data_IF_725499051920
#
_entry.id   IF_725499051920
#
_cell.length_a   1.000
_cell.length_b   1.000
_cell.length_c   1.000
_cell.angle_alpha   90.00
_cell.angle_beta   90.00
_cell.angle_gamma   90.00
#
_symmetry.space_group_name_H-M   'P 1'
#
loop_
_entity.id
_entity.type
_entity.pdbx_description
1 polymer ?
#
# COMPACT_ATOMS: atom_id res chain seq x y z
N UNK A 1 -14.62 -36.58 79.96
CA UNK A 1 -14.59 -36.68 78.45
C UNK A 1 -15.13 -34.89 77.79
N UNK A 2 -13.84 -34.53 77.27
CA UNK A 2 -13.79 -33.50 76.89
C UNK A 2 -13.61 -33.47 74.66
N UNK A 3 -14.89 -33.13 74.13
CA UNK A 3 -14.81 -33.39 72.93
C UNK A 3 -14.09 -32.03 72.75
N UNK A 4 -12.40 -32.13 71.93
CA UNK A 4 -12.20 -31.17 71.05
C UNK A 4 -12.66 -30.68 69.48
N UNK A 5 -13.37 -29.70 69.29
CA UNK A 5 -13.71 -29.28 67.72
C UNK A 5 -12.18 -28.88 66.99
N UNK A 6 -11.97 -29.95 66.36
CA UNK A 6 -11.04 -29.42 65.30
C UNK A 6 -11.96 -28.76 64.02
N UNK A 7 -11.44 -26.86 63.82
CA UNK A 7 -11.95 -25.92 62.93
C UNK A 7 -10.96 -26.02 61.67
N UNK A 8 -11.28 -27.05 60.76
CA UNK A 8 -10.37 -27.18 59.73
C UNK A 8 -10.49 -25.24 59.03
N UNK A 9 -9.57 -25.17 58.81
CA UNK A 9 -9.67 -23.60 57.43
C UNK A 9 -9.18 -24.04 56.41
N UNK A 10 -10.74 -23.99 55.55
CA UNK A 10 -9.94 -24.23 54.09
C UNK A 10 -9.71 -22.76 53.29
N UNK A 11 -8.73 -22.55 52.85
CA UNK A 11 -7.97 -22.22 51.96
C UNK A 11 -8.33 -22.23 50.71
N UNK A 12 -9.45 -21.25 50.31
CA UNK A 12 -9.62 -21.64 48.74
C UNK A 12 -8.66 -20.30 48.24
N UNK A 13 -7.57 -20.95 47.69
CA UNK A 13 -6.61 -20.17 46.45
C UNK A 13 -7.22 -19.90 45.48
N UNK A 14 -7.21 -18.73 45.06
CA UNK A 14 -8.41 -18.11 43.79
C UNK A 14 -6.68 -17.49 43.06
N UNK A 15 -6.33 -18.63 41.65
CA UNK A 15 -5.35 -18.35 41.39
C UNK A 15 -5.82 -17.19 40.21
N UNK A 16 -5.32 -16.12 40.08
CA UNK A 16 -6.30 -15.34 38.92
C UNK A 16 -5.05 -15.06 37.86
N UNK A 17 -5.33 -15.81 37.05
CA UNK A 17 -4.40 -15.92 35.88
C UNK A 17 -4.68 -14.75 35.11
N UNK A 18 -3.97 -13.91 35.03
CA UNK A 18 -3.91 -12.81 33.98
C UNK A 18 -3.58 -13.24 32.44
N UNK A 19 -3.77 -13.32 31.51
CA UNK A 19 -3.48 -13.50 30.74
C UNK A 19 -3.79 -11.86 29.68
N UNK A 20 -2.11 -11.89 29.91
CA UNK A 20 -1.94 -10.66 28.94
C UNK A 20 -1.91 -10.99 27.59
N UNK A 21 -2.77 -10.26 27.04
CA UNK A 21 -3.09 -10.44 25.56
C UNK A 21 -2.13 -9.42 25.44
N UNK A 22 -0.50 -9.31 24.46
CA UNK A 22 -0.05 -8.89 23.67
C UNK A 22 -0.60 -8.59 22.49
N UNK A 23 -0.91 -7.04 22.47
CA UNK A 23 -1.94 -6.40 21.38
C UNK A 23 -0.19 -6.00 20.17
N UNK A 24 0.08 -6.75 19.07
CA UNK A 24 1.02 -6.27 18.77
C UNK A 24 0.37 -5.20 17.84
N UNK A 25 0.82 -4.21 18.26
CA UNK A 25 1.02 -2.77 17.58
C UNK A 25 1.17 -2.84 16.03
N UNK A 26 0.33 -2.66 15.75
CA UNK A 26 0.96 -2.51 14.09
C UNK A 26 2.16 -1.23 13.84
N UNK A 27 2.89 -1.60 13.17
CA UNK A 27 4.23 -0.22 12.86
C UNK A 27 3.59 1.13 12.19
N UNK A 28 4.03 2.12 12.62
CA UNK A 28 3.52 3.08 11.77
C UNK A 28 4.08 2.86 10.28
N UNK A 29 2.99 2.92 9.42
CA UNK A 29 3.87 2.60 8.08
C UNK A 29 4.61 3.94 7.67
N UNK A 30 4.96 4.76 7.84
CA UNK A 30 5.63 5.61 7.27
C UNK A 30 7.01 5.76 7.58
N UNK A 31 7.43 5.16 8.51
CA UNK A 31 8.68 4.61 9.09
C UNK A 31 8.84 4.16 8.13
N UNK A 32 8.50 2.92 7.27
CA UNK A 32 9.07 2.36 5.84
C UNK A 32 9.87 2.52 4.81
N UNK A 33 10.63 2.70 4.33
CA UNK A 33 11.56 2.64 3.38
C UNK A 33 11.99 1.95 2.34
N UNK A 34 12.10 2.26 1.17
CA UNK A 34 12.80 0.99 0.14
C UNK A 34 14.40 1.51 0.18
N UNK A 35 14.87 0.32 -0.48
CA UNK A 35 16.43 0.37 0.02
C UNK A 35 17.14 2.27 -0.70
N UNK A 36 16.88 2.39 -2.25
CA UNK A 36 16.92 3.01 -3.18
C UNK A 36 16.91 4.39 -2.26
N UNK A 37 15.95 5.15 -1.40
CA UNK A 37 15.67 5.77 -0.46
C UNK A 37 14.46 6.59 -0.65
N UNK A 38 12.90 5.92 -1.04
CA UNK A 38 11.94 6.00 -1.29
C UNK A 38 11.34 5.96 0.22
N UNK A 39 10.55 6.70 0.86
CA UNK A 39 9.78 6.28 2.10
C UNK A 39 8.65 6.50 1.83
N UNK A 40 8.11 5.81 2.61
CA UNK A 40 6.37 5.79 2.68
C UNK A 40 6.02 7.38 2.90
N UNK A 41 6.36 7.43 3.78
CA UNK A 41 6.21 9.21 4.01
C UNK A 41 6.42 9.90 3.32
N UNK A 42 7.06 10.08 1.84
CA UNK A 42 7.13 10.84 1.01
C UNK A 42 5.50 10.91 -0.01
N UNK A 43 4.70 10.26 0.30
CA UNK A 43 3.69 9.68 -0.10
C UNK A 43 2.42 10.11 1.06
N UNK A 44 2.48 11.54 1.96
CA UNK A 44 1.51 11.15 2.71
C UNK A 44 0.31 11.37 2.01
N UNK A 45 -1.16 11.25 2.36
CA UNK A 45 -2.21 11.76 2.13
C UNK A 45 -2.75 10.85 0.72
N UNK A 46 -2.22 9.84 0.07
CA UNK A 46 -2.28 9.29 -0.76
C UNK A 46 -3.47 8.86 -0.64
N UNK A 47 -3.95 8.09 -0.24
CA UNK A 47 -5.71 8.09 -0.07
C UNK A 47 -6.42 8.86 -0.25
N UNK A 48 -6.01 9.89 -0.35
CA UNK A 48 -7.05 11.08 -1.35
C UNK A 48 -6.96 11.80 -2.34
N UNK A 49 -5.90 11.14 -3.53
CA UNK A 49 -5.48 11.42 -4.53
C UNK A 49 -6.64 10.96 -5.56
N UNK A 50 -6.42 11.93 -6.89
CA UNK A 50 -7.86 11.93 -7.82
C UNK A 50 -7.35 10.31 -8.33
N UNK A 51 -9.04 9.28 -8.47
CA UNK A 51 -8.43 8.49 -9.14
C UNK A 51 -7.81 8.89 -10.88
N UNK A 52 -7.20 7.67 -11.33
CA UNK A 52 -6.57 8.41 -12.69
C UNK A 52 -7.61 6.97 -13.46
N UNK A 53 -7.59 5.76 -12.63
CA UNK A 53 -7.30 4.45 -13.58
C UNK A 53 -8.15 3.32 -12.77
N UNK A 54 -8.77 2.21 -13.15
CA UNK A 54 -8.78 0.63 -12.43
C UNK A 54 -8.40 -0.48 -13.62
N UNK A 55 -7.34 -1.05 -12.87
CA UNK A 55 -7.53 -2.90 -13.62
C UNK A 55 -7.53 -3.56 -12.92
N UNK A 56 -7.39 -5.03 -13.72
CA UNK A 56 -7.70 -6.13 -12.66
C UNK A 56 -6.92 -7.24 -13.27
N UNK A 57 -6.04 -7.73 -12.70
CA UNK A 57 -5.68 -9.63 -13.00
C UNK A 57 -6.47 -10.41 -12.74
N UNK A 58 -5.99 -11.30 -12.43
CA UNK A 58 -6.69 -12.53 -12.16
C UNK A 58 -7.12 -12.87 -10.92
N UNK A 59 -5.65 -12.11 -9.94
CA UNK A 59 -6.19 -12.19 -9.04
C UNK A 59 -6.77 -10.64 -8.13
N UNK A 60 -6.17 -9.98 -8.54
CA UNK A 60 -6.59 -9.00 -8.31
C UNK A 60 -7.35 -7.63 -8.88
N UNK A 61 -7.62 -6.96 -7.54
CA UNK A 61 -8.09 -5.43 -8.29
C UNK A 61 -7.13 -4.78 -8.13
N UNK A 62 -6.95 -3.43 -9.13
CA UNK A 62 -6.09 -2.07 -8.65
C UNK A 62 -6.34 -0.55 -9.16
N UNK A 63 -6.33 -0.23 -8.24
CA UNK A 63 -6.85 1.52 -8.54
C UNK A 63 -5.51 1.94 -8.98
N UNK A 64 -5.71 3.53 -10.02
CA UNK A 64 -4.52 4.04 -10.30
C UNK A 64 -4.78 5.89 -9.44
N UNK A 65 -4.34 6.02 -8.02
CA UNK A 65 -4.47 7.48 -7.92
C UNK A 65 -3.17 8.33 -8.64
N UNK A 66 -3.43 9.58 -8.60
CA UNK A 66 -2.12 10.87 -9.08
C UNK A 66 -2.36 11.84 -7.95
N UNK A 67 -1.44 12.95 -7.71
CA UNK A 67 -1.26 14.05 -7.04
C UNK A 67 -1.59 15.09 -7.59
N UNK A 68 -1.70 16.24 -7.06
CA UNK A 68 -2.16 17.03 -8.15
C UNK A 68 -1.55 17.32 -9.59
N UNK A 69 -0.06 17.39 -9.31
CA UNK A 69 0.72 17.65 -10.68
C UNK A 69 0.76 16.61 -11.79
N UNK A 70 0.57 15.27 -11.43
CA UNK A 70 0.37 13.93 -12.32
C UNK A 70 -1.13 14.27 -12.83
N UNK A 71 -2.13 14.89 -12.09
CA UNK A 71 -3.42 15.06 -12.81
C UNK A 71 -3.56 16.30 -13.68
N UNK A 72 -2.66 17.44 -13.23
CA UNK A 72 -2.53 18.40 -13.93
C UNK A 72 -1.65 18.10 -15.29
N UNK A 73 -0.73 17.11 -15.30
CA UNK A 73 -0.16 16.75 -16.96
C UNK A 73 -1.16 15.74 -17.36
N UNK A 74 -1.99 14.83 -16.70
CA UNK A 74 -2.69 14.29 -17.72
C UNK A 74 -4.13 14.93 -18.09
N UNK A 75 -4.52 16.17 -17.44
CA UNK A 75 -5.53 17.35 -18.10
C UNK A 75 -4.63 18.49 -19.30
N UNK A 76 -3.52 18.51 -19.19
CA UNK A 76 -3.04 19.06 -20.39
C UNK A 76 -2.69 18.49 -21.84
N UNK A 77 -3.25 16.70 -21.76
CA UNK A 77 -2.80 16.24 -22.79
C UNK A 77 -2.31 14.98 -22.34
N UNK A 78 -1.06 14.89 -21.53
CA UNK A 78 -0.37 13.83 -21.19
C UNK A 78 -1.20 12.18 -21.70
N UNK A 79 -0.37 11.01 -22.37
CA UNK A 79 0.74 11.35 -22.84
C UNK A 79 0.79 12.00 -24.23
N UNK A 80 -0.45 12.04 -25.03
CA UNK A 80 -0.71 12.59 -26.68
C UNK A 80 -0.20 14.30 -26.80
N UNK A 81 -0.35 14.54 -26.02
CA UNK A 81 0.60 16.09 -25.80
C UNK A 81 2.59 16.50 -26.16
N UNK A 82 2.81 15.16 -26.04
CA UNK A 82 4.59 14.86 -26.10
C UNK A 82 5.05 15.28 -25.21
N UNK A 83 4.52 16.04 -24.08
CA UNK A 83 5.62 16.85 -22.96
C UNK A 83 6.00 15.55 -21.66
N UNK A 84 6.86 15.35 -21.62
CA UNK A 84 7.10 14.42 -19.75
C UNK A 84 6.78 14.95 -18.88
N UNK A 85 6.28 13.66 -18.27
CA UNK A 85 5.77 14.37 -16.55
C UNK A 85 6.30 15.02 -15.98
N UNK A 86 5.67 16.26 -15.40
CA UNK A 86 6.63 17.44 -14.67
C UNK A 86 7.57 16.86 -13.15
N UNK A 87 8.70 17.34 -12.75
CA UNK A 87 9.57 16.54 -11.63
C UNK A 87 7.86 17.18 -10.16
N UNK A 88 7.70 16.06 -9.44
CA UNK A 88 6.99 16.07 -7.97
C UNK A 88 5.65 15.39 -8.69
N UNK A 89 5.37 15.11 -9.97
CA UNK A 89 4.21 14.22 -9.76
C UNK A 89 4.25 12.53 -9.32
N UNK A 90 3.31 12.13 -8.93
CA UNK A 90 3.32 10.95 -8.20
C UNK A 90 2.10 10.29 -8.95
N UNK A 91 2.34 8.88 -8.96
CA UNK A 91 1.26 7.69 -9.25
C UNK A 91 0.94 7.10 -7.76
N UNK A 92 0.27 6.57 -7.44
CA UNK A 92 0.16 5.57 -6.60
C UNK A 92 -0.35 4.22 -7.07
N UNK A 93 -0.25 3.20 -7.07
CA UNK A 93 -0.99 2.05 -7.57
C UNK A 93 -1.27 1.31 -6.21
N UNK A 94 -3.07 1.06 -5.96
CA UNK A 94 -3.49 0.20 -4.20
C UNK A 94 -3.96 -1.01 -5.60
N UNK A 95 -3.65 -2.47 -4.47
CA UNK A 95 -3.81 -3.85 -4.91
C UNK A 95 -4.64 -4.44 -4.24
N UNK A 96 -5.62 -4.76 -4.25
CA UNK A 96 -6.44 -6.07 -3.71
C UNK A 96 -6.56 -7.00 -3.78
N UNK A 97 -6.75 -8.17 -3.31
CA UNK A 97 -6.96 -9.73 -3.84
C UNK A 97 -8.36 -9.23 -4.10
N UNK A 98 -9.05 -10.25 -5.30
CA UNK A 98 -10.43 -10.42 -5.40
C UNK A 98 -11.01 -11.06 -4.85
N UNK A 99 -12.13 -10.61 -4.30
CA UNK A 99 -13.52 -11.22 -3.64
C UNK A 99 -14.84 -11.55 -4.22
N UNK A 100 -15.84 -12.35 -4.01
CA UNK A 100 -16.58 -12.05 -4.11
C UNK A 100 -17.55 -10.92 -3.19
N UNK A 101 -18.88 -10.15 -3.84
CA UNK A 101 -19.65 -9.49 -3.46
C UNK A 101 -20.65 -10.36 -2.45
N UNK A 102 -20.52 -9.67 -0.80
CA UNK A 102 -21.07 -10.54 0.17
C UNK A 102 -22.81 -10.61 -0.06
N UNK A 103 -22.95 -9.31 -0.66
CA UNK A 103 -24.71 -9.29 -1.59
C UNK A 103 -24.68 -9.57 -2.95
N UNK A 104 -24.07 -9.70 -3.75
CA UNK A 104 -24.19 -10.17 -5.12
C UNK A 104 -23.51 -11.36 -5.29
N UNK A 105 -22.75 -12.18 -4.68
CA UNK A 105 -22.47 -13.18 -4.76
C UNK A 105 -21.10 -13.03 -5.87
N UNK A 106 -20.61 -14.18 -6.44
CA UNK A 106 -19.33 -14.55 -7.73
C UNK A 106 -20.43 -13.31 -9.24
N UNK A 107 -21.42 -12.47 -9.42
CA UNK A 107 -21.73 -11.89 -9.85
C UNK A 107 -20.74 -10.29 -10.43
N UNK A 108 -20.60 -10.40 -8.84
CA UNK A 108 -19.67 -8.67 -8.27
C UNK A 108 -18.41 -9.05 -8.09
N UNK A 109 -17.69 -8.54 -8.40
CA UNK A 109 -16.13 -8.99 -7.70
C UNK A 109 -15.68 -7.64 -7.22
N UNK A 110 -15.58 -7.36 -5.84
CA UNK A 110 -14.69 -6.41 -5.02
C UNK A 110 -13.66 -6.59 -4.50
N UNK A 111 -13.30 -5.62 -3.91
CA UNK A 111 -11.65 -5.34 -3.29
C UNK A 111 -11.71 -5.88 -2.10
N UNK A 112 -10.70 -7.05 -1.70
CA UNK A 112 -10.54 -7.87 -0.85
C UNK A 112 -9.47 -7.50 0.54
N UNK A 113 -8.88 -8.37 0.72
CA UNK A 113 -7.50 -7.97 1.52
C UNK A 113 -6.91 -7.18 1.10
N UNK A 114 -6.24 -5.84 1.36
CA UNK A 114 -4.70 -5.18 0.84
C UNK A 114 -4.03 -5.59 0.63
N UNK A 115 -3.16 -6.15 -0.56
CA UNK A 115 -2.16 -6.64 -0.85
C UNK A 115 -0.70 -5.31 -1.19
N UNK A 116 -0.65 -4.90 -1.97
CA UNK A 116 0.57 -3.64 -2.15
C UNK A 116 -0.22 -2.10 -2.40
N UNK A 117 0.68 -1.23 -2.01
CA UNK A 117 0.86 -0.02 -2.22
C UNK A 117 2.00 0.38 -2.87
N UNK A 118 2.15 0.43 -4.45
CA UNK A 118 3.01 1.11 -5.09
C UNK A 118 3.05 2.80 -5.88
N UNK A 119 4.57 3.33 -5.79
CA UNK A 119 4.27 4.71 -5.87
C UNK A 119 4.89 4.52 -7.01
N UNK A 120 5.22 5.70 -7.98
CA UNK A 120 5.94 6.14 -8.77
C UNK A 120 6.29 7.83 -8.77
N UNK A 121 7.35 8.46 -8.38
CA UNK A 121 7.59 10.39 -8.45
C UNK A 121 8.64 9.74 -9.46
N UNK A 122 8.14 11.22 -9.94
CA UNK A 122 9.28 11.93 -10.88
C UNK A 122 9.86 13.37 -10.48
N UNK A 123 11.54 12.74 -10.23
CA UNK A 123 12.54 13.73 -10.17
C UNK A 123 13.42 13.64 -10.48
N UNK A 124 13.86 14.26 -11.59
CA UNK A 124 14.82 14.39 -12.52
C UNK A 124 16.42 14.40 -12.18
N UNK A 125 16.49 14.91 -10.27
CA UNK A 125 17.71 15.52 -9.79
C UNK A 125 17.95 14.29 -8.87
N UNK A 126 16.81 13.59 -8.53
CA UNK A 126 16.85 12.11 -7.70
C UNK A 126 17.27 10.96 -8.24
N UNK A 127 16.25 10.58 -9.55
CA UNK A 127 16.62 9.78 -10.20
C UNK A 127 17.11 9.55 -11.45
N UNK A 128 18.50 10.11 -11.69
CA UNK A 128 18.86 10.31 -13.23
C UNK A 128 18.90 9.07 -14.12
N UNK A 129 19.66 7.87 -13.02
CA UNK A 129 19.84 6.80 -13.57
C UNK A 129 18.54 5.89 -14.23
N UNK A 130 17.37 6.42 -14.06
CA UNK A 130 15.66 5.94 -13.92
C UNK A 130 14.90 6.83 -15.00
N UNK A 131 15.73 7.47 -15.59
CA UNK A 131 15.14 9.04 -16.38
C UNK A 131 13.75 9.39 -15.62
N UNK A 132 14.64 9.89 -14.32
CA UNK A 132 13.83 10.55 -13.57
C UNK A 132 12.74 10.00 -12.75
N UNK A 133 12.86 8.92 -12.54
CA UNK A 133 11.65 7.85 -12.04
C UNK A 133 12.47 7.36 -10.78
N UNK A 134 11.62 7.51 -9.57
CA UNK A 134 12.14 6.44 -8.25
C UNK A 134 10.45 5.72 -8.18
N UNK A 135 10.75 4.52 -7.50
CA UNK A 135 9.61 3.41 -7.59
C UNK A 135 9.94 3.00 -5.86
N UNK A 136 8.53 2.85 -5.43
CA UNK A 136 8.45 1.72 -4.27
C UNK A 136 7.38 0.97 -4.46
N UNK A 137 7.48 -0.27 -4.35
CA UNK A 137 6.58 -0.92 -3.39
C UNK A 137 6.82 -1.63 -2.28
N UNK A 138 5.46 -1.55 -1.65
CA UNK A 138 5.20 -1.88 0.06
C UNK A 138 4.02 -2.85 0.19
N UNK A 139 4.45 -4.10 0.70
CA UNK A 139 3.23 -5.61 0.62
C UNK A 139 2.75 -5.08 2.20
N UNK A 140 1.18 -5.80 2.35
CA UNK A 140 1.01 -5.22 3.26
C UNK A 140 0.63 -6.98 3.76
N UNK A 141 0.85 -6.84 4.79
CA UNK A 141 0.45 -8.28 6.28
C UNK A 141 -0.95 -8.39 6.49
N UNK A 142 -1.88 -8.67 6.35
CA UNK A 142 -3.09 -8.44 7.02
C UNK A 142 -2.77 -8.65 8.24
N UNK A 143 -2.39 -9.87 8.76
CA UNK A 143 -2.21 -10.34 10.37
C UNK A 143 -1.17 -9.75 11.26
N UNK A 144 -0.59 -8.98 11.11
CA UNK A 144 0.19 -7.79 11.51
C UNK A 144 -0.23 -6.50 11.58
N UNK A 145 -1.02 -6.39 10.46
CA UNK A 145 -1.09 -4.75 9.83
C UNK A 145 -0.07 -3.87 9.37
N UNK A 146 0.93 -4.24 8.73
CA UNK A 146 2.28 -3.92 8.96
C UNK A 146 2.72 -4.01 7.12
N UNK A 147 3.46 -2.87 6.69
CA UNK A 147 3.86 -2.22 5.29
C UNK A 147 5.39 -2.77 5.39
N UNK A 148 5.70 -3.68 3.85
CA UNK A 148 7.29 -4.18 4.25
C UNK A 148 7.60 -3.91 2.80
N UNK A 149 8.75 -3.10 2.27
CA UNK A 149 9.37 -2.96 1.16
C UNK A 149 9.69 -4.39 0.34
N UNK A 150 9.35 -3.84 -1.13
CA UNK A 150 9.86 -4.69 -1.58
C UNK A 150 10.68 -4.41 -2.62
N UNK A 151 11.84 -5.39 -2.97
CA UNK A 151 12.51 -5.66 -4.15
C UNK A 151 13.60 -4.21 -4.05
N UNK A 152 14.33 -4.00 -4.47
CA UNK A 152 15.20 -2.49 -4.29
C UNK A 152 14.74 -1.63 -4.96
N UNK A 153 13.03 -1.49 -4.90
CA UNK A 153 12.40 -0.11 -5.39
C UNK A 153 12.89 0.33 -6.94
N UNK A 154 13.35 1.31 -7.09
CA UNK A 154 13.81 2.02 -8.02
C UNK A 154 14.25 1.18 -9.17
N UNK A 155 14.96 0.38 -8.67
CA UNK A 155 15.95 -0.32 -9.72
C UNK A 155 15.07 -1.56 -10.07
N UNK A 156 13.96 -2.06 -9.67
CA UNK A 156 13.23 -2.94 -10.27
C UNK A 156 11.72 -2.20 -10.54
N UNK A 157 11.66 -1.28 -10.16
CA UNK A 157 10.45 -0.32 -10.91
C UNK A 157 10.94 -0.12 -12.03
N UNK A 158 11.80 0.82 -12.03
CA UNK A 158 12.94 1.22 -13.37
C UNK A 158 12.77 -0.07 -14.51
N UNK A 159 13.02 -1.07 -14.74
CA UNK A 159 13.06 -2.10 -15.29
C UNK A 159 11.81 -2.83 -16.25
N UNK A 160 10.78 -2.89 -14.88
CA UNK A 160 9.21 -3.17 -15.77
C UNK A 160 8.83 -1.74 -16.87
N UNK A 161 8.79 -0.71 -16.06
CA UNK A 161 8.31 0.66 -16.91
C UNK A 161 9.66 0.75 -18.18
N UNK A 162 10.42 0.69 -18.87
CA UNK A 162 10.58 0.57 -19.75
C UNK A 162 10.03 0.29 -21.34
N UNK A 163 9.17 -0.73 -20.97
CA UNK A 163 8.12 -0.67 -21.60
C UNK A 163 7.24 0.03 -22.34
N UNK A 164 7.20 1.23 -21.06
CA UNK A 164 6.44 2.23 -21.64
C UNK A 164 7.04 4.01 -21.72
N UNK A 165 8.72 3.06 -22.30
CA UNK A 165 9.12 4.27 -22.50
C UNK A 165 8.68 6.08 -23.54
N UNK A 166 7.84 5.14 -24.38
CA UNK A 166 7.41 6.49 -25.48
C UNK A 166 6.25 7.26 -24.78
N UNK A 167 5.60 6.83 -23.42
CA UNK A 167 4.76 7.60 -22.71
C UNK A 167 5.70 7.93 -21.59
N UNK A 168 6.47 8.44 -21.24
CA UNK A 168 7.62 8.68 -20.63
C UNK A 168 7.22 7.81 -19.22
N UNK A 169 7.46 6.12 -19.40
CA UNK A 169 7.29 5.53 -18.61
C UNK A 169 5.82 5.23 -18.14
N UNK A 170 5.25 5.95 -18.44
CA UNK A 170 3.44 5.60 -17.75
C UNK A 170 2.88 4.71 -18.32
N UNK A 171 2.76 3.72 -17.81
CA UNK A 171 1.74 2.83 -18.52
C UNK A 171 -0.19 3.25 -18.32
N UNK A 172 -0.15 4.04 -17.81
CA UNK A 172 -1.97 4.21 -17.08
C UNK A 172 -1.95 5.43 -18.24
N UNK A 173 -3.10 5.72 -18.73
CA UNK A 173 -4.09 6.57 -19.10
C UNK A 173 -5.22 7.36 -18.26
N UNK A 174 -5.71 8.12 -18.81
CA UNK A 174 -6.47 8.93 -18.00
C UNK A 174 -7.70 8.58 -18.51
N UNK A 175 -8.80 7.77 -17.12
CA UNK A 175 -9.86 7.23 -17.75
C UNK A 175 -10.95 8.57 -18.08
N UNK A 176 -11.95 8.28 -19.00
CA UNK A 176 -12.66 9.35 -19.49
C UNK A 176 -13.68 9.31 -17.85
N UNK A 177 -14.04 10.75 -17.75
CA UNK A 177 -15.19 10.70 -17.07
C UNK A 177 -15.83 12.11 -17.11
#
# INVERSE_FOLDING_TARGET
MRFRNIRVTVFVGITLSVLAVLAIAASDKYTVKVPDGLAFSDFRGYESWQYVSASQTEDRIKIIGGNLEMIAAYKEGFPANGKPVPDGAVLTKIQWAKKPSPEFGDKVIVPGDLREVEFMLKDAKRFPNSNGWGYAIFSYDAATGNFSPVGTGTGCGGSCHTAAAKKDYVFTEYSLR
#
